data_IF_648327659083
#
_entry.id   IF_648327659083
#
_cell.length_a   1.000
_cell.length_b   1.000
_cell.length_c   1.000
_cell.angle_alpha   90.00
_cell.angle_beta   90.00
_cell.angle_gamma   90.00
#
_symmetry.space_group_name_H-M   'P 1'
#
loop_
_entity.id
_entity.type
_entity.pdbx_description
1 polymer ?
#
# COMPACT_ATOMS: atom_id res chain seq x y z
N UNK A 1 26.63 17.15 20.41
CA UNK A 1 25.68 16.47 20.74
C UNK A 1 24.37 16.05 19.86
N UNK A 2 24.28 14.60 19.29
CA UNK A 2 22.97 14.62 19.27
C UNK A 2 21.89 14.41 19.80
N UNK A 3 20.91 14.89 19.72
CA UNK A 3 19.77 14.89 21.21
C UNK A 3 18.44 14.16 20.23
N UNK A 4 17.51 13.38 20.69
CA UNK A 4 16.37 13.13 20.41
C UNK A 4 15.09 14.55 21.34
N UNK A 5 14.45 15.15 20.13
CA UNK A 5 13.66 15.66 21.81
C UNK A 5 12.21 15.40 21.56
N UNK A 6 11.26 16.23 21.53
CA UNK A 6 9.78 15.92 21.55
C UNK A 6 8.89 15.40 20.25
N UNK A 7 8.34 14.23 20.46
CA UNK A 7 7.73 14.04 19.07
C UNK A 7 6.71 14.97 18.52
N UNK A 8 6.60 15.30 16.93
CA UNK A 8 5.74 16.46 16.11
C UNK A 8 4.52 15.10 15.85
N UNK A 9 3.60 15.77 15.98
CA UNK A 9 2.64 15.06 15.10
C UNK A 9 1.96 16.62 14.46
N UNK A 10 1.37 15.68 12.63
CA UNK A 10 1.28 16.85 12.02
C UNK A 10 0.80 15.81 10.84
N UNK A 11 -0.09 16.63 9.59
CA UNK A 11 -0.62 16.36 8.79
C UNK A 11 -0.11 16.82 7.58
N UNK A 12 -0.80 16.26 6.32
CA UNK A 12 -0.54 16.88 5.05
C UNK A 12 0.98 16.74 4.53
N UNK A 13 -0.02 16.78 3.02
CA UNK A 13 1.81 16.85 2.16
C UNK A 13 2.74 17.46 2.61
N UNK A 14 2.92 18.63 2.53
CA UNK A 14 3.52 20.52 2.57
C UNK A 14 4.54 19.52 3.81
N UNK A 15 3.64 18.93 5.46
CA UNK A 15 4.28 18.70 6.41
C UNK A 15 4.98 17.61 6.29
N UNK A 16 4.50 16.57 5.67
CA UNK A 16 5.73 15.47 5.48
C UNK A 16 6.94 15.41 4.50
N UNK A 17 6.93 16.39 3.40
CA UNK A 17 7.93 17.14 2.61
C UNK A 17 8.96 17.66 3.17
N UNK A 18 8.12 18.73 4.42
CA UNK A 18 8.92 19.26 5.21
C UNK A 18 10.18 18.76 5.96
N UNK A 19 9.30 18.03 6.37
CA UNK A 19 10.59 16.58 7.62
C UNK A 19 10.97 15.57 7.17
N UNK A 20 10.47 14.79 5.68
CA UNK A 20 11.40 14.61 4.84
C UNK A 20 13.01 14.66 4.48
N UNK A 21 12.95 15.95 4.37
CA UNK A 21 14.34 17.38 3.89
C UNK A 21 15.26 16.69 4.81
N UNK A 22 14.45 16.77 6.17
CA UNK A 22 15.58 16.59 7.05
C UNK A 22 15.70 14.94 7.78
N UNK A 23 15.00 14.28 7.64
CA UNK A 23 14.91 12.81 8.28
C UNK A 23 13.70 11.81 7.76
N UNK A 24 13.91 10.43 8.05
CA UNK A 24 12.82 10.01 7.70
C UNK A 24 11.79 10.14 8.72
N UNK A 25 10.06 9.68 8.36
CA UNK A 25 9.16 9.95 8.90
C UNK A 25 8.16 8.46 9.21
N UNK A 26 7.69 8.20 10.46
CA UNK A 26 6.28 7.48 10.37
C UNK A 26 5.26 8.10 10.41
N UNK A 27 4.68 7.09 9.38
CA UNK A 27 3.14 7.67 8.64
C UNK A 27 2.31 6.72 8.82
N UNK A 28 0.88 6.84 8.99
CA UNK A 28 -0.08 5.88 8.97
C UNK A 28 -0.65 6.15 7.49
N UNK A 29 -1.05 4.46 7.30
CA UNK A 29 -1.19 4.15 6.03
C UNK A 29 -2.64 3.12 6.01
N UNK A 30 -3.35 3.37 4.73
CA UNK A 30 -4.26 2.02 4.76
C UNK A 30 -3.79 1.07 3.86
N UNK A 31 -3.27 -0.12 4.31
CA UNK A 31 -2.79 -1.04 4.09
C UNK A 31 -3.61 -2.28 3.72
N UNK A 32 -4.87 -2.31 4.48
CA UNK A 32 -5.92 -3.35 4.37
C UNK A 32 -6.11 -3.81 2.73
N UNK A 33 -6.35 -2.72 1.78
CA UNK A 33 -6.74 -3.04 0.87
C UNK A 33 -5.64 -4.10 -0.58
N UNK A 34 -6.14 -4.74 -1.57
CA UNK A 34 -5.87 -5.46 -2.69
C UNK A 34 -4.57 -5.04 -3.33
N UNK A 35 -5.17 -3.46 -3.58
CA UNK A 35 -3.86 -2.63 -4.06
C UNK A 35 -2.33 -2.45 -3.16
N UNK A 36 -2.49 -2.42 -1.93
CA UNK A 36 -1.43 -2.59 -0.88
C UNK A 36 -1.09 -3.69 -0.85
N UNK A 37 -1.64 -4.71 -0.57
CA UNK A 37 -1.32 -6.36 -0.40
C UNK A 37 -0.40 -7.15 -1.76
N UNK A 38 -1.45 -6.74 -3.15
CA UNK A 38 -0.79 -6.87 -3.90
C UNK A 38 0.67 -6.67 -4.18
N UNK A 39 0.68 -5.16 -4.10
CA UNK A 39 1.83 -3.98 -4.68
C UNK A 39 3.26 -4.84 -5.03
N UNK A 40 3.98 -4.76 -6.20
CA UNK A 40 4.80 -5.31 -6.92
C UNK A 40 5.45 -3.74 -7.27
N UNK A 41 5.37 -3.17 -7.98
CA UNK A 41 6.36 -1.67 -8.85
C UNK A 41 5.21 -0.91 -9.03
N UNK A 42 6.05 0.40 -9.60
CA UNK A 42 5.04 1.07 -9.97
C UNK A 42 4.23 2.49 -9.23
N UNK A 43 3.95 3.53 -9.33
CA UNK A 43 3.23 4.33 -8.95
C UNK A 43 2.35 3.95 -8.49
N UNK A 44 1.58 3.98 -7.21
CA UNK A 44 0.20 3.91 -6.79
C UNK A 44 -0.41 4.79 -7.16
N UNK A 45 -1.54 5.12 -7.71
CA UNK A 45 -2.23 5.94 -8.41
C UNK A 45 -3.59 6.11 -8.18
N UNK A 46 -4.32 5.07 -7.33
CA UNK A 46 -5.43 4.68 -7.19
C UNK A 46 -5.51 4.04 -5.70
N UNK A 47 -6.20 4.11 -4.69
CA UNK A 47 -6.19 3.24 -3.34
C UNK A 47 -7.35 3.16 -3.02
N UNK A 48 -8.30 2.13 -2.63
CA UNK A 48 -9.61 1.82 -2.04
C UNK A 48 -9.77 1.80 -0.60
N UNK A 49 -10.36 2.69 -0.10
CA UNK A 49 -10.59 2.50 1.47
C UNK A 49 -10.29 3.86 1.63
N UNK A 50 -10.43 4.14 3.24
CA UNK A 50 -10.23 5.28 4.04
C UNK A 50 -9.52 5.32 5.44
N UNK A 51 -9.33 3.85 5.52
CA UNK A 51 -9.27 3.61 6.97
C UNK A 51 -7.67 3.50 7.14
N UNK A 52 -6.83 4.35 8.05
CA UNK A 52 -5.52 4.52 8.62
C UNK A 52 -5.53 2.58 9.16
N UNK A 53 -4.69 1.77 9.22
CA UNK A 53 -4.74 0.80 9.72
C UNK A 53 -2.97 0.14 9.91
N UNK A 54 -2.04 0.85 9.38
CA UNK A 54 -0.81 -0.14 9.32
C UNK A 54 -0.06 1.48 9.38
N UNK A 55 1.04 0.77 10.09
CA UNK A 55 2.16 2.22 10.68
C UNK A 55 3.81 1.47 9.59
N UNK A 56 3.98 2.60 8.81
CA UNK A 56 5.35 2.63 7.86
C UNK A 56 5.95 3.77 8.02
N UNK A 57 7.16 4.10 7.42
CA UNK A 57 8.58 4.87 7.63
C UNK A 57 8.28 5.61 5.52
N UNK A 58 7.70 6.57 5.96
CA UNK A 58 8.29 7.08 5.03
C UNK A 58 9.94 8.29 4.45
N UNK A 59 10.07 7.61 3.62
CA UNK A 59 11.67 7.39 3.31
C UNK A 59 12.47 8.90 2.37
N UNK A 60 11.87 9.41 1.78
CA UNK A 60 11.97 10.39 0.98
C UNK A 60 10.70 10.65 -0.30
N UNK A 61 10.73 10.95 -1.44
CA UNK A 61 10.20 11.52 -2.38
C UNK A 61 10.50 11.90 -3.86
N UNK A 62 10.36 11.73 -4.45
CA UNK A 62 10.59 11.85 -6.02
C UNK A 62 9.35 11.82 -6.80
N UNK A 63 10.60 12.68 -8.38
CA UNK A 63 9.68 12.38 -9.58
C UNK A 63 9.84 11.38 -10.60
N UNK A 64 8.46 10.65 -11.21
CA UNK A 64 8.65 9.94 -12.16
C UNK A 64 7.71 10.20 -13.10
N UNK A 65 6.68 9.04 -14.06
CA UNK A 65 5.86 9.82 -14.36
C UNK A 65 4.39 10.02 -13.50
N UNK A 66 4.42 10.05 -12.03
CA UNK A 66 4.04 10.72 -11.35
C UNK A 66 4.44 11.13 -10.05
N UNK A 67 4.65 12.23 -9.61
CA UNK A 67 4.98 12.68 -8.50
C UNK A 67 5.00 11.61 -7.99
N UNK A 68 5.78 11.09 -6.24
CA UNK A 68 5.87 10.06 -5.28
C UNK A 68 6.33 10.30 -4.04
N UNK A 69 5.64 9.56 -3.03
CA UNK A 69 6.29 9.66 -1.73
C UNK A 69 6.85 7.74 -1.75
N UNK A 70 8.38 7.90 -1.55
CA UNK A 70 9.41 6.39 -1.10
C UNK A 70 8.57 6.12 0.39
N UNK A 71 7.77 4.93 0.60
CA UNK A 71 7.36 4.42 1.30
C UNK A 71 8.38 2.96 1.66
N UNK A 72 9.40 2.67 2.99
CA UNK A 72 9.66 1.66 3.35
C UNK A 72 8.74 0.86 4.25
N UNK A 73 7.97 -0.17 4.04
CA UNK A 73 7.58 -1.28 4.22
C UNK A 73 8.24 -2.14 5.44
N UNK A 74 7.22 -2.87 6.18
CA UNK A 74 7.95 -4.04 7.12
C UNK A 74 7.38 -5.61 6.51
N UNK A 75 7.01 -5.76 5.47
CA UNK A 75 7.34 -7.14 4.89
C UNK A 75 7.49 -7.78 4.39
N UNK A 76 9.31 -7.11 4.53
CA UNK A 76 10.23 -7.87 3.96
C UNK A 76 10.64 -7.38 1.96
N UNK A 77 11.76 -7.84 1.90
CA UNK A 77 12.09 -7.43 0.64
C UNK A 77 11.63 -7.86 -0.78
N UNK A 78 10.93 -8.97 -0.05
CA UNK A 78 10.26 -9.86 -1.64
C UNK A 78 9.03 -9.09 -1.45
N UNK A 79 8.73 -8.20 -1.29
CA UNK A 79 7.19 -7.42 -1.31
C UNK A 79 7.58 -6.13 -1.40
N UNK A 80 6.97 -5.58 -2.94
CA UNK A 80 6.81 -4.63 -3.43
C UNK A 80 8.27 -4.62 -4.58
N UNK A 81 8.70 -2.92 -4.46
CA UNK A 81 10.19 -2.51 -4.61
C UNK A 81 10.96 -3.13 -3.79
N UNK A 82 11.62 -4.05 -3.58
CA UNK A 82 12.98 -4.25 -2.82
C UNK A 82 12.34 -3.58 -1.05
N UNK A 83 11.08 -4.22 -0.69
CA UNK A 83 10.27 -3.88 0.46
C UNK A 83 9.64 -2.37 0.62
N UNK A 84 10.03 -1.79 -0.64
CA UNK A 84 9.45 -0.34 -1.07
C UNK A 84 8.31 -0.42 -1.65
N UNK A 85 7.00 0.75 -1.52
CA UNK A 85 6.28 1.46 -2.21
C UNK A 85 6.08 2.59 -2.79
N UNK A 86 5.63 3.02 -3.67
CA UNK A 86 5.74 4.30 -3.87
C UNK A 86 4.08 4.76 -4.35
N UNK A 87 3.95 5.87 -3.69
CA UNK A 87 2.26 6.54 -3.28
C UNK A 87 2.42 7.56 -4.05
N UNK A 88 1.59 8.29 -4.91
CA UNK A 88 1.24 9.20 -5.58
C UNK A 88 1.37 10.44 -4.70
N UNK A 89 2.06 11.26 -4.99
CA UNK A 89 1.74 12.79 -4.34
C UNK A 89 1.43 13.43 -4.99
N UNK A 90 0.76 14.65 -4.62
CA UNK A 90 -0.31 15.91 -4.86
C UNK A 90 -1.62 15.71 -5.58
N UNK A 91 -1.98 14.73 -4.78
CA UNK A 91 -3.31 13.83 -5.00
C UNK A 91 -4.18 14.72 -4.28
N UNK A 92 -3.83 15.57 -3.35
CA UNK A 92 -4.70 16.90 -1.79
C UNK A 92 -5.47 15.98 -0.79
N UNK A 93 -6.09 16.11 -0.27
CA UNK A 93 -7.22 15.70 0.46
C UNK A 93 -5.67 14.77 1.86
N UNK A 94 -6.51 13.75 2.03
CA UNK A 94 -5.23 12.86 3.35
C UNK A 94 -3.90 11.76 2.47
N UNK A 95 -3.93 12.70 1.25
CA UNK A 95 -2.80 11.65 0.35
C UNK A 95 -3.33 10.51 -0.29
N UNK A 96 -2.75 9.54 -1.16
CA UNK A 96 -2.75 8.60 -1.35
C UNK A 96 -2.74 7.31 -0.73
N UNK A 97 -3.65 6.56 -0.56
CA UNK A 97 -3.39 5.85 1.05
C UNK A 97 -3.52 6.49 2.18
N UNK A 98 -4.25 7.70 2.38
CA UNK A 98 -3.98 8.29 4.07
C UNK A 98 -2.16 8.52 4.10
N UNK A 99 -1.36 8.22 3.09
CA UNK A 99 -0.02 8.83 3.93
C UNK A 99 0.28 9.99 4.77
N UNK A 100 -0.79 10.79 4.27
CA UNK A 100 -0.28 12.26 5.67
C UNK A 100 -1.64 12.54 6.06
N UNK A 101 -2.53 11.40 6.55
CA UNK A 101 -3.31 11.84 7.66
C UNK A 101 -2.76 12.21 8.85
N UNK A 102 -1.83 10.93 9.21
CA UNK A 102 -1.18 10.73 10.46
C UNK A 102 0.50 10.54 10.27
N UNK A 103 0.77 11.99 10.44
CA UNK A 103 2.68 12.46 10.55
C UNK A 103 3.12 12.09 12.10
N UNK A 104 4.34 11.53 12.13
CA UNK A 104 4.68 11.25 13.29
C UNK A 104 6.41 11.30 13.05
N UNK A 105 7.14 12.17 14.11
CA UNK A 105 8.71 12.21 14.37
C UNK A 105 9.16 12.92 15.09
N UNK A 106 9.93 12.15 15.81
CA UNK A 106 11.27 13.48 16.94
C UNK A 106 11.68 14.43 16.58
N UNK A 107 11.62 15.71 17.20
CA UNK A 107 12.68 16.26 16.61
C UNK A 107 13.97 16.52 17.30
N UNK A 108 14.62 16.28 16.23
CA UNK A 108 16.30 15.89 16.29
C UNK A 108 16.93 17.49 16.91
N UNK A 109 17.68 18.01 17.79
CA UNK A 109 18.48 18.87 17.91
C UNK A 109 19.94 18.78 18.54
N UNK A 110 20.86 19.15 17.71
CA UNK A 110 22.32 19.53 17.92
C UNK A 110 22.85 18.93 16.71
N UNK A 111 24.05 20.02 16.64
CA UNK A 111 25.13 19.26 15.64
C UNK A 111 25.51 18.56 15.16
N UNK A 112 25.23 17.48 14.40
CA UNK A 112 26.11 16.31 14.16
C UNK A 112 27.72 16.55 13.59
N UNK A 113 28.51 16.02 14.78
CA UNK A 113 29.72 16.41 14.66
C UNK A 113 30.39 15.64 13.96
N UNK A 114 29.32 14.28 13.22
CA UNK A 114 30.33 13.68 11.90
C UNK A 114 28.94 13.46 10.85
N UNK A 115 28.57 14.42 10.30
CA UNK A 115 27.54 14.13 9.09
C UNK A 115 28.45 14.08 8.22
N UNK A 116 28.43 12.82 7.62
CA UNK A 116 29.38 13.45 5.98
C UNK A 116 28.45 14.24 5.50
N UNK A 117 29.04 15.24 4.89
CA UNK A 117 28.94 16.12 3.82
C UNK A 117 28.50 15.62 2.78
N UNK A 118 26.75 15.32 3.10
CA UNK A 118 26.25 15.11 1.85
C UNK A 118 25.90 16.15 1.10
N UNK A 119 26.98 16.40 -0.02
CA UNK A 119 26.25 17.48 -0.55
C UNK A 119 24.73 17.22 -1.26
N UNK A 120 23.97 18.08 -1.24
CA UNK A 120 22.25 17.88 -1.36
C UNK A 120 22.51 18.00 -2.79
N UNK A 121 21.80 16.38 -3.08
CA UNK A 121 21.54 16.48 -4.59
C UNK A 121 21.24 17.56 -5.57
N UNK A 122 21.99 17.72 -6.31
CA UNK A 122 22.20 19.41 -7.57
C UNK A 122 21.64 18.47 -8.29
N UNK A 123 21.60 17.31 -8.77
CA UNK A 123 22.10 16.96 -9.71
C UNK A 123 19.96 16.26 -9.82
N UNK A 124 18.91 16.95 -10.53
CA UNK A 124 17.95 16.57 -10.81
C UNK A 124 18.02 14.66 -11.03
N UNK A 125 16.97 13.90 -10.73
CA UNK A 125 16.93 11.92 -10.94
C UNK A 125 17.20 12.64 -11.94
N UNK A 126 18.01 11.83 -13.00
CA UNK A 126 18.71 11.72 -14.47
C UNK A 126 18.08 10.26 -14.43
N UNK A 127 17.15 10.07 -15.33
CA UNK A 127 15.88 9.58 -15.81
C UNK A 127 17.18 8.70 -17.03
N UNK A 128 18.08 7.68 -16.45
CA UNK A 128 18.04 6.65 -17.27
C UNK A 128 17.37 5.82 -17.51
N UNK A 129 15.78 5.42 -18.36
CA UNK A 129 15.50 4.24 -18.73
C UNK A 129 16.00 3.37 -18.27
N UNK A 130 15.34 2.39 -17.89
CA UNK A 130 16.09 0.89 -17.98
C UNK A 130 15.79 0.30 -19.50
N UNK A 131 16.94 0.48 -19.72
CA UNK A 131 17.00 -0.19 -21.26
C UNK A 131 16.98 -2.03 -21.54
N UNK A 132 15.67 -2.28 -20.82
CA UNK A 132 15.31 -3.56 -21.43
C UNK A 132 15.52 -4.19 -22.92
N UNK A 133 17.00 -4.53 -22.59
CA UNK A 133 17.60 -5.80 -23.78
C UNK A 133 16.52 -7.35 -22.97
N UNK A 134 15.82 -7.69 -24.52
CA UNK A 134 15.08 -9.14 -24.14
C UNK A 134 16.38 -10.52 -23.92
N UNK A 135 16.27 -10.50 -23.02
CA UNK A 135 16.74 -12.25 -22.72
C UNK A 135 15.96 -13.39 -23.61
N UNK A 136 16.15 -13.77 -24.41
CA UNK A 136 15.41 -15.28 -25.09
C UNK A 136 16.51 -16.13 -24.83
N UNK A 137 16.11 -16.42 -23.66
CA UNK A 137 16.26 -18.06 -23.25
C UNK A 137 15.18 -19.03 -21.72
N UNK A 138 14.89 -19.87 -22.11
CA UNK A 138 14.88 -20.52 -20.45
C UNK A 138 15.71 -21.65 -20.49
N UNK A 139 15.90 -21.65 -18.75
CA UNK A 139 16.97 -23.25 -18.63
C UNK A 139 16.23 -23.63 -16.76
N UNK A 140 15.26 -24.56 -17.03
CA UNK A 140 15.04 -25.53 -16.08
C UNK A 140 16.11 -26.28 -16.41
N UNK A 141 16.67 -26.84 -15.45
CA UNK A 141 16.98 -28.09 -14.95
C UNK A 141 16.62 -29.20 -14.01
N UNK A 142 15.91 -30.73 -14.59
CA UNK A 142 15.30 -31.09 -13.21
C UNK A 142 16.23 -31.96 -12.09
N UNK A 143 15.98 -32.33 -11.31
CA UNK A 143 16.62 -32.66 -10.10
C UNK A 143 15.41 -33.87 -10.04
N UNK A 144 16.21 -35.05 -10.01
CA UNK A 144 15.16 -36.45 -9.97
C UNK A 144 14.96 -37.31 -8.81
N UNK A 145 13.79 -37.12 -8.62
CA UNK A 145 12.63 -38.12 -7.38
C UNK A 145 14.10 -39.79 -7.08
N UNK A 146 14.46 -40.25 -6.53
CA UNK A 146 13.33 -40.73 -5.29
C UNK A 146 12.93 -41.39 -3.93
N UNK A 147 11.85 -41.52 -3.32
CA UNK A 147 11.36 -42.22 -1.92
C UNK A 147 10.65 -42.03 -1.46
N UNK A 148 9.25 -42.53 -1.22
CA UNK A 148 8.22 -43.78 -1.54
C UNK A 148 8.19 -44.23 0.19
N UNK A 149 7.10 -44.06 0.83
CA UNK A 149 6.23 -44.55 1.97
C UNK A 149 5.43 -44.06 1.60
N UNK A 150 4.49 -44.43 2.09
CA UNK A 150 3.11 -45.57 1.86
C UNK A 150 2.37 -45.41 2.67
N UNK A 151 1.16 -44.70 2.85
CA UNK A 151 -0.02 -45.28 3.25
C UNK A 151 -1.51 -44.19 2.56
N UNK A 152 -2.23 -44.99 1.67
CA UNK A 152 -3.79 -44.44 1.53
C UNK A 152 -4.96 -44.47 2.15
N UNK A 153 -5.19 -43.30 2.27
CA UNK A 153 -6.54 -43.24 2.57
C UNK A 153 -7.29 -42.46 1.74
N UNK A 154 -8.19 -42.65 1.12
CA UNK A 154 -9.55 -42.18 0.69
C UNK A 154 -10.50 -41.12 1.36
N UNK A 155 -11.22 -40.12 0.70
CA UNK A 155 -12.42 -39.40 1.04
C UNK A 155 -12.73 -38.28 -0.14
N UNK A 156 -13.53 -38.85 -0.55
CA UNK A 156 -14.59 -37.82 -1.34
C UNK A 156 -14.37 -36.23 -1.68
N UNK A 157 -14.67 -35.94 -3.15
CA UNK A 157 -14.98 -34.27 -3.54
C UNK A 157 -15.96 -33.64 -2.71
N UNK A 158 -15.90 -32.01 -3.31
CA UNK A 158 -16.73 -31.96 -3.83
C UNK A 158 -16.48 -30.78 -4.86
N UNK A 159 -16.73 -31.03 -6.06
CA UNK A 159 -17.08 -30.17 -7.00
C UNK A 159 -17.60 -28.00 -6.50
N UNK A 160 -17.56 -27.49 -6.97
CA UNK A 160 -17.69 -26.77 -8.54
C UNK A 160 -16.92 -25.14 -8.85
N UNK A 161 -16.50 -25.29 -9.83
CA UNK A 161 -15.90 -24.02 -10.78
C UNK A 161 -17.35 -22.50 -10.61
N UNK A 162 -16.57 -21.62 -10.23
CA UNK A 162 -17.22 -20.02 -9.73
C UNK A 162 -18.32 -19.79 -11.88
N UNK A 163 -18.95 -20.16 -11.93
CA UNK A 163 -19.85 -19.90 -12.96
C UNK A 163 -20.52 -18.22 -13.23
N UNK A 164 -20.36 -17.64 -14.19
CA UNK A 164 -20.59 -16.44 -14.46
C UNK A 164 -21.94 -15.81 -14.26
N UNK A 165 -22.59 -14.59 -14.10
CA UNK A 165 -23.65 -13.69 -14.36
C UNK A 165 -24.60 -13.49 -12.87
N UNK A 166 -25.68 -12.10 -13.51
CA UNK A 166 -25.89 -11.42 -12.50
C UNK A 166 -27.75 -11.70 -12.07
N UNK A 167 -28.11 -11.24 -10.59
CA UNK A 167 -29.55 -11.29 -10.40
C UNK A 167 -29.38 -9.87 -9.64
N UNK A 168 -30.38 -8.95 -9.92
CA UNK A 168 -30.91 -8.06 -10.00
C UNK A 168 -31.32 -7.12 -8.73
N UNK A 169 -30.40 -6.86 -7.93
CA UNK A 169 -30.83 -5.45 -6.99
C UNK A 169 -30.02 -4.95 -5.53
N UNK A 170 -28.98 -5.78 -5.67
CA UNK A 170 -28.27 -5.77 -4.78
C UNK A 170 -26.94 -4.94 -4.85
N UNK A 171 -26.49 -3.70 -4.10
CA UNK A 171 -24.53 -3.58 -3.69
C UNK A 171 -23.62 -4.78 -3.81
N UNK A 172 -22.64 -5.06 -4.51
CA UNK A 172 -21.95 -5.99 -5.42
C UNK A 172 -21.40 -6.43 -3.56
N UNK A 173 -20.26 -7.08 -3.38
CA UNK A 173 -19.63 -7.83 -2.28
C UNK A 173 -18.95 -6.40 -2.03
N UNK A 174 -18.69 -5.77 -1.08
CA UNK A 174 -17.79 -5.05 -0.55
C UNK A 174 -18.26 -3.35 -1.01
N UNK A 175 -19.57 -3.48 -2.15
CA UNK A 175 -19.68 -2.07 -2.64
C UNK A 175 -20.73 -1.50 -1.24
N UNK A 176 -20.48 -0.13 -2.06
CA UNK A 176 -21.05 0.73 -0.50
C UNK A 176 -22.94 0.34 -0.96
N UNK A 177 -23.59 0.27 0.56
CA UNK A 177 -24.98 -0.05 0.42
C UNK A 177 -26.02 1.00 1.45
N UNK A 178 -25.08 2.19 1.88
CA UNK A 178 -25.66 3.13 3.03
C UNK A 178 -25.06 4.26 3.08
N UNK A 179 -25.54 5.34 3.81
CA UNK A 179 -25.03 6.40 3.67
C UNK A 179 -25.73 7.95 3.66
N UNK A 180 -25.98 8.94 3.85
CA UNK A 180 -26.27 9.85 3.54
C UNK A 180 -26.29 10.27 2.50
N UNK A 181 -27.67 10.58 1.67
CA UNK A 181 -27.67 11.00 0.23
C UNK A 181 -27.27 9.73 -1.01
N UNK A 182 -27.18 8.77 0.03
CA UNK A 182 -26.86 7.04 -1.16
C UNK A 182 -28.20 6.36 -1.61
N UNK A 183 -28.21 6.60 -2.50
CA UNK A 183 -29.79 6.40 -2.69
C UNK A 183 -30.14 5.18 -3.24
N UNK A 184 -28.99 4.26 -3.64
CA UNK A 184 -29.34 3.12 -4.22
C UNK A 184 -27.55 2.48 -4.48
N UNK A 185 -27.72 0.94 -4.69
CA UNK A 185 -28.54 0.03 -3.99
C UNK A 185 -28.08 0.01 -2.50
N UNK A 186 -29.47 -0.49 -1.77
CA UNK A 186 -29.75 -0.02 -0.21
C UNK A 186 -29.28 -1.95 0.12
N UNK A 187 -29.78 -2.82 -0.26
CA UNK A 187 -29.29 -4.17 -0.24
C UNK A 187 -28.14 -4.53 -0.80
N UNK A 188 -27.55 -5.64 -0.06
CA UNK A 188 -26.20 -6.82 -0.56
C UNK A 188 -26.50 -7.71 -1.39
N UNK A 189 -25.52 -8.30 -2.43
CA UNK A 189 -25.91 -9.77 -3.17
C UNK A 189 -25.80 -10.37 -1.74
N UNK A 190 -26.46 -11.51 -2.18
CA UNK A 190 -26.55 -12.95 -1.74
C UNK A 190 -25.03 -13.39 -0.62
N UNK A 191 -25.28 -13.72 0.47
CA UNK A 191 -24.06 -13.79 1.63
C UNK A 191 -23.78 -12.60 1.67
N UNK A 192 -24.03 -11.12 1.33
CA UNK A 192 -23.50 -10.37 2.05
C UNK A 192 -24.63 -9.03 3.26
N UNK A 193 -24.60 -8.73 4.35
CA UNK A 193 -24.69 -7.65 4.93
C UNK A 193 -24.96 -6.40 4.83
N UNK A 194 -25.54 -5.08 4.68
CA UNK A 194 -24.98 -3.51 4.50
C UNK A 194 -24.55 -3.52 5.98
N UNK A 195 -23.24 -3.53 6.74
CA UNK A 195 -22.92 -3.06 7.73
C UNK A 195 -22.74 -1.25 7.83
N UNK A 196 -23.03 -0.62 8.58
CA UNK A 196 -23.23 0.71 8.88
C UNK A 196 -21.75 0.70 9.76
N UNK A 197 -20.79 1.79 8.94
CA UNK A 197 -20.02 2.04 9.67
C UNK A 197 -19.95 3.94 9.95
N UNK A 198 -20.31 4.28 9.76
CA UNK A 198 -20.86 5.93 9.83
C UNK A 198 -22.12 6.94 8.75
N UNK A 199 -22.67 7.64 9.55
CA UNK A 199 -23.66 8.40 8.38
C UNK A 199 -23.42 8.42 7.24
N UNK A 200 -22.50 8.48 6.79
CA UNK A 200 -22.26 8.77 5.55
C UNK A 200 -21.60 7.54 4.73
N UNK A 201 -21.68 6.36 5.29
CA UNK A 201 -21.25 5.23 4.59
C UNK A 201 -21.95 3.81 4.97
N UNK A 202 -21.90 3.07 4.79
CA UNK A 202 -22.41 1.27 4.89
C UNK A 202 -22.01 0.47 4.10
N UNK A 203 -21.11 -0.67 4.30
CA UNK A 203 -20.84 -1.77 3.42
C UNK A 203 -21.30 -3.08 3.27
N UNK A 204 -20.81 -3.65 2.04
CA UNK A 204 -21.49 -4.72 1.74
C UNK A 204 -20.20 -6.20 2.30
N UNK A 205 -20.70 -6.34 3.72
CA UNK A 205 -19.45 -7.43 4.05
C UNK A 205 -20.61 -8.48 4.02
N UNK A 206 -19.32 -9.62 4.07
CA UNK A 206 -19.65 -11.26 4.57
C UNK A 206 -20.11 -11.54 5.47
N UNK A 207 -21.71 -12.13 5.62
CA UNK A 207 -22.41 -13.08 6.48
C UNK A 207 -21.73 -13.65 7.46
#
# INVERSE_FOLDING_TARGET
MLSIGKTVQTEGEAALVAALNKQPVSVLVEAGNEVWRNYKSGVITQCPGAQVDHAVTAVGYGTSTHDYFKIKNSWGAQWGENGYIYLQRGVGGNGMCNVVEYISYPTLTGTSVNAPSTSQPTVPPTTSAPTVKPTTAPTFSPTTKPSTTGTSQTTTAPTAKPTSNPSPGGAAAYAQCGGNNFSVPTSCVQGFACKFYSEWYSQCIPQ
#
